data_IF_495886729800
#
_entry.id   IF_495886729800
#
_cell.length_a   1.000
_cell.length_b   1.000
_cell.length_c   1.000
_cell.angle_alpha   90.00
_cell.angle_beta   90.00
_cell.angle_gamma   90.00
#
_symmetry.space_group_name_H-M   'P 1'
#
loop_
_entity.id
_entity.type
_entity.pdbx_description
1 polymer ?
#
# COMPACT_ATOMS: atom_id res chain seq x y z
N UNK A 1 -20.11 -8.14 14.49
CA UNK A 1 -21.12 -7.47 13.14
C UNK A 1 -21.42 -8.22 11.97
N UNK A 2 -22.67 -8.87 11.77
CA UNK A 2 -23.13 -9.40 10.73
C UNK A 2 -22.71 -9.67 8.80
N UNK A 3 -22.80 -10.15 8.38
CA UNK A 3 -22.44 -10.19 6.89
C UNK A 3 -22.84 -8.94 6.19
N UNK A 4 -24.40 -8.46 6.64
CA UNK A 4 -25.19 -7.61 5.43
C UNK A 4 -24.42 -5.82 6.11
N UNK A 5 -23.90 -5.89 7.20
CA UNK A 5 -22.78 -4.94 7.54
C UNK A 5 -21.82 -4.39 6.97
N UNK A 6 -20.71 -5.73 7.03
CA UNK A 6 -20.10 -5.52 6.24
C UNK A 6 -20.14 -5.66 4.55
N UNK A 7 -20.91 -6.17 4.25
CA UNK A 7 -21.12 -5.91 2.50
C UNK A 7 -21.80 -4.47 2.20
N UNK A 8 -22.31 -3.71 3.60
CA UNK A 8 -22.39 -2.46 3.17
C UNK A 8 -20.87 -1.12 3.34
N UNK A 9 -20.36 -1.92 4.58
CA UNK A 9 -19.07 -1.47 4.35
C UNK A 9 -18.23 -1.04 2.71
N UNK A 10 -18.34 -2.49 2.44
CA UNK A 10 -17.37 -2.05 1.13
C UNK A 10 -17.79 -1.89 0.10
N UNK A 11 -19.27 -1.57 -0.16
CA UNK A 11 -20.20 -0.75 -1.44
C UNK A 11 -19.47 0.64 -0.83
N UNK A 12 -19.70 1.29 0.50
CA UNK A 12 -19.38 2.19 1.12
C UNK A 12 -18.22 3.18 0.60
N UNK A 13 -17.10 1.96 1.33
CA UNK A 13 -15.68 2.45 0.93
C UNK A 13 -15.45 1.10 0.01
N UNK A 14 -15.33 1.41 -1.51
CA UNK A 14 -14.69 0.28 -2.00
C UNK A 14 -13.45 0.56 -2.11
N UNK A 15 -12.25 1.43 -1.87
CA UNK A 15 -10.76 1.29 -1.89
C UNK A 15 -10.78 0.48 -0.30
N UNK A 16 -11.39 -0.01 0.52
CA UNK A 16 -10.95 -0.71 1.35
C UNK A 16 -10.97 -2.46 1.45
N UNK A 17 -11.58 -2.84 0.58
CA UNK A 17 -11.29 -4.00 0.39
C UNK A 17 -9.71 -4.67 -0.58
N UNK A 18 -9.18 -2.98 -1.20
CA UNK A 18 -7.84 -3.57 -2.10
C UNK A 18 -6.78 -2.85 -1.30
N UNK A 19 -7.04 -2.31 0.07
CA UNK A 19 -6.19 -2.14 0.90
C UNK A 19 -5.85 -2.52 2.13
N UNK A 20 -6.82 -4.12 2.55
CA UNK A 20 -6.70 -4.57 3.52
C UNK A 20 -6.31 -6.04 2.96
N UNK A 21 -4.85 -6.17 3.67
CA UNK A 21 -4.25 -7.42 3.93
C UNK A 21 -4.74 -8.68 5.21
N UNK A 22 -5.33 -9.47 4.80
CA UNK A 22 -5.36 -10.26 6.29
C UNK A 22 -4.39 -11.80 5.91
N UNK A 23 -4.18 -12.09 7.18
CA UNK A 23 -3.34 -13.53 7.29
C UNK A 23 -4.27 -13.85 8.27
N UNK A 24 -4.87 -15.42 8.16
CA UNK A 24 -5.64 -16.16 9.03
C UNK A 24 -4.50 -16.83 9.92
N UNK A 25 -3.66 -17.30 10.01
CA UNK A 25 -2.29 -17.99 10.91
C UNK A 25 -2.53 -17.56 12.20
N UNK A 26 -2.32 -15.71 11.95
CA UNK A 26 -2.73 -15.34 13.31
C UNK A 26 -3.56 -14.29 13.86
N UNK A 27 -4.60 -14.23 12.66
CA UNK A 27 -5.44 -12.99 12.64
C UNK A 27 -4.65 -11.83 12.44
N UNK A 28 -3.59 -11.46 12.04
CA UNK A 28 -2.08 -10.69 11.23
C UNK A 28 -3.38 -9.55 10.65
N UNK A 29 -3.55 -8.15 10.07
CA UNK A 29 -4.20 -7.52 9.34
C UNK A 29 -3.46 -5.80 9.00
N UNK A 30 -2.82 -5.99 8.06
CA UNK A 30 -2.38 -4.84 7.53
C UNK A 30 -3.24 -3.67 6.44
N UNK A 31 -3.36 -2.83 7.02
CA UNK A 31 -3.95 -1.85 5.78
C UNK A 31 -2.78 -1.46 5.15
N UNK A 32 -2.66 -1.42 4.04
CA UNK A 32 -1.62 -0.63 3.04
C UNK A 32 -2.12 0.00 1.52
N UNK A 33 -1.48 0.90 1.04
CA UNK A 33 -1.62 1.84 -0.39
C UNK A 33 -1.61 0.54 -1.20
N UNK A 34 -2.44 -0.12 -2.33
CA UNK A 34 -2.10 -1.01 -3.23
C UNK A 34 -0.71 -0.02 -4.16
N UNK A 35 0.16 -1.10 -4.20
CA UNK A 35 1.43 -1.10 -4.78
C UNK A 35 2.33 0.51 -3.96
N UNK A 36 2.09 0.85 -3.08
CA UNK A 36 2.78 1.83 -1.95
C UNK A 36 3.09 0.84 -1.25
N UNK A 37 2.83 -0.21 -0.79
CA UNK A 37 3.14 -1.38 0.23
C UNK A 37 4.47 -1.45 0.00
N UNK A 38 5.01 -1.38 1.12
CA UNK A 38 6.42 -1.27 1.45
C UNK A 38 6.63 -3.41 1.27
N UNK A 39 7.65 -3.37 0.24
CA UNK A 39 8.09 -4.92 -0.25
C UNK A 39 8.16 -5.67 0.93
N UNK A 40 9.24 -4.60 2.18
CA UNK A 40 9.21 -5.15 3.54
C UNK A 40 8.00 -6.11 4.20
N UNK A 41 7.20 -4.65 4.50
CA UNK A 41 5.97 -5.17 5.03
C UNK A 41 4.78 -6.46 4.42
N UNK A 42 4.94 -6.67 3.49
CA UNK A 42 4.40 -7.56 2.46
C UNK A 42 5.46 -9.15 2.50
N UNK A 43 6.81 -8.52 2.89
CA UNK A 43 7.15 -10.28 2.89
C UNK A 43 7.01 -10.33 4.78
N UNK A 44 7.06 -9.47 5.54
CA UNK A 44 7.08 -9.47 7.05
C UNK A 44 5.77 -10.92 7.31
N UNK A 45 4.66 -10.40 5.90
CA UNK A 45 3.51 -10.84 6.25
C UNK A 45 3.36 -11.98 5.69
N UNK A 46 4.33 -12.66 4.81
CA UNK A 46 4.49 -14.05 4.47
C UNK A 46 5.16 -14.94 5.10
N UNK A 47 6.14 -13.90 6.08
CA UNK A 47 6.99 -14.65 7.29
C UNK A 47 6.14 -14.95 8.44
N UNK A 48 5.15 -14.22 8.84
CA UNK A 48 4.31 -14.46 9.91
C UNK A 48 3.29 -15.82 9.59
N UNK A 49 3.29 -15.73 8.52
CA UNK A 49 2.10 -16.49 7.85
C UNK A 49 2.91 -18.24 7.82
N UNK A 50 3.82 -17.96 7.17
CA UNK A 50 4.62 -19.40 7.35
C UNK A 50 5.14 -20.10 8.93
N UNK A 51 6.11 -18.87 9.39
CA UNK A 51 6.01 -19.68 10.91
C UNK A 51 5.02 -19.52 11.54
N UNK A 52 3.94 -19.35 12.04
CA UNK A 52 2.72 -19.85 12.49
C UNK A 52 1.79 -21.33 11.87
N UNK A 53 2.51 -21.44 10.82
CA UNK A 53 2.42 -22.74 9.96
C UNK A 53 3.26 -23.93 10.85
N UNK A 54 4.44 -23.20 10.63
CA UNK A 54 5.34 -24.13 11.09
C UNK A 54 4.80 -24.45 12.96
N UNK A 55 4.63 -23.41 13.85
CA UNK A 55 4.43 -23.77 14.91
C UNK A 55 3.39 -24.69 15.16
N UNK A 56 1.92 -24.50 14.01
CA UNK A 56 0.90 -25.26 13.76
C UNK A 56 1.32 -26.48 13.65
N UNK A 57 1.85 -26.90 13.11
CA UNK A 57 2.85 -28.26 12.26
C UNK A 57 3.87 -29.12 13.42
N UNK A 58 4.35 -28.32 14.28
CA UNK A 58 5.26 -29.16 15.31
C UNK A 58 4.61 -29.44 16.62
N UNK A 59 3.31 -28.10 16.91
CA UNK A 59 2.46 -28.75 18.31
C UNK A 59 1.51 -29.46 18.17
N UNK A 60 1.28 -29.66 17.03
CA UNK A 60 0.31 -30.79 16.26
C UNK A 60 1.01 -32.43 16.49
N UNK A 61 0.65 -33.20 17.74
CA UNK A 61 0.69 -34.20 18.30
C UNK A 61 0.08 -35.22 17.53
N UNK A 62 -1.02 -35.09 17.09
CA UNK A 62 -2.38 -35.74 16.49
C UNK A 62 -3.14 -35.49 15.43
N UNK A 63 -2.58 -33.58 14.97
CA UNK A 63 -3.27 -33.64 13.51
C UNK A 63 -2.93 -34.32 12.21
N UNK A 64 -3.32 -34.93 11.57
CA UNK A 64 -3.16 -35.76 10.76
C UNK A 64 -2.40 -35.14 9.26
N UNK A 65 -1.33 -35.26 9.23
CA UNK A 65 0.40 -34.33 8.14
C UNK A 65 -0.42 -34.61 6.75
N UNK A 66 -1.83 -35.65 6.91
CA UNK A 66 -2.00 -35.91 5.58
C UNK A 66 -3.37 -34.51 5.39
N UNK A 67 -4.12 -34.21 6.23
CA UNK A 67 -5.20 -33.07 6.38
C UNK A 67 -4.61 -31.55 5.58
N UNK A 68 -2.55 -32.10 6.62
CA UNK A 68 -2.15 -30.22 6.27
C UNK A 68 -1.89 -30.03 4.48
N UNK A 69 -1.49 -31.55 4.69
CA UNK A 69 -1.43 -31.97 3.08
C UNK A 69 -1.81 -31.57 1.64
N UNK A 70 -3.35 -32.05 1.89
CA UNK A 70 -4.08 -31.79 0.89
C UNK A 70 -4.98 -30.46 0.88
N UNK A 71 -4.42 -29.26 2.13
CA UNK A 71 -5.13 -28.43 2.20
C UNK A 71 -4.06 -27.09 1.50
N UNK A 72 -3.25 -27.24 1.04
CA UNK A 72 -2.10 -26.94 -0.31
C UNK A 72 -1.83 -25.48 0.35
N UNK A 73 -1.46 -25.68 1.71
CA UNK A 73 -1.04 -24.08 2.81
C UNK A 73 -0.21 -22.88 1.95
N UNK A 74 0.79 -23.85 1.49
CA UNK A 74 1.67 -23.12 0.33
C UNK A 74 1.42 -24.31 -0.98
N UNK A 75 1.63 -23.68 -2.33
CA UNK A 75 1.66 -24.35 -3.76
C UNK A 75 3.60 -24.49 -3.80
N UNK A 76 3.88 -25.52 -3.56
CA UNK A 76 5.64 -25.48 -3.70
C UNK A 76 5.88 -25.40 -5.40
N UNK A 77 5.79 -26.63 -5.79
CA UNK A 77 5.83 -27.21 -7.14
C UNK A 77 5.60 -25.40 -8.20
N UNK A 78 4.43 -24.58 -7.70
CA UNK A 78 4.68 -23.38 -7.97
C UNK A 78 5.36 -22.18 -8.01
N UNK A 79 6.02 -22.13 -6.82
CA UNK A 79 6.91 -21.16 -5.90
C UNK A 79 8.49 -21.45 -6.68
N UNK A 80 8.66 -23.30 -6.88
CA UNK A 80 9.98 -23.50 -7.07
C UNK A 80 9.81 -23.09 -9.19
N UNK A 81 8.40 -23.15 -9.26
CA UNK A 81 8.76 -22.80 -10.88
C UNK A 81 8.89 -21.28 -11.20
N UNK A 82 8.50 -20.49 -10.18
CA UNK A 82 8.65 -19.02 -10.13
C UNK A 82 10.17 -18.70 -9.79
N UNK A 83 10.87 -19.03 -8.65
CA UNK A 83 12.24 -19.20 -8.45
C UNK A 83 12.79 -18.99 -9.80
N UNK A 84 12.80 -19.93 -10.07
CA UNK A 84 13.61 -20.97 -11.40
C UNK A 84 13.18 -20.06 -12.06
N UNK A 85 12.06 -19.43 -12.98
CA UNK A 85 12.27 -18.54 -13.84
C UNK A 85 13.09 -16.91 -14.08
N UNK A 86 13.53 -16.93 -12.61
CA UNK A 86 13.46 -15.00 -11.76
C UNK A 86 15.05 -15.32 -12.29
N UNK A 87 15.79 -17.07 -12.12
CA UNK A 87 17.35 -17.48 -12.43
C UNK A 87 17.56 -17.60 -10.43
N UNK A 88 16.66 -18.44 -9.86
CA UNK A 88 17.29 -18.30 -8.12
C UNK A 88 17.43 -20.19 -8.24
N UNK A 89 18.85 -20.14 -8.54
CA UNK A 89 18.19 -21.89 -8.35
C UNK A 89 18.82 -22.10 -6.65
N UNK A 90 17.62 -22.99 -6.16
CA UNK A 90 17.93 -23.56 -4.91
C UNK A 90 18.75 -24.67 -4.63
N UNK A 91 19.68 -24.71 -3.69
CA UNK A 91 20.51 -26.10 -3.70
C UNK A 91 20.03 -26.93 -3.32
N UNK A 92 20.21 -28.20 -4.58
CA UNK A 92 20.19 -29.73 -4.29
C UNK A 92 19.04 -29.76 -4.43
N UNK A 93 17.79 -30.60 -6.27
CA UNK A 93 17.17 -30.71 -6.93
C UNK A 93 16.96 -32.19 -6.43
N UNK A 94 17.96 -32.89 -5.46
CA UNK A 94 17.81 -34.75 -6.16
C UNK A 94 17.59 -35.11 -4.37
N UNK A 95 17.73 -34.30 -3.30
CA UNK A 95 17.33 -34.52 -1.58
C UNK A 95 15.69 -34.99 -1.70
N UNK A 96 15.09 -35.57 -1.11
CA UNK A 96 14.06 -36.40 -1.01
C UNK A 96 13.23 -35.11 -0.17
N UNK A 97 12.34 -34.77 -1.13
CA UNK A 97 11.35 -33.19 -0.37
C UNK A 97 10.58 -33.33 1.04
N UNK A 98 11.08 -33.95 2.14
CA UNK A 98 10.08 -33.88 2.97
C UNK A 98 9.60 -32.82 3.33
N UNK A 99 8.18 -32.60 4.35
CA UNK A 99 7.65 -31.64 4.77
C UNK A 99 8.58 -30.34 5.12
N UNK A 100 9.22 -31.10 6.27
CA UNK A 100 10.49 -30.64 7.13
C UNK A 100 11.55 -29.55 6.39
N UNK A 101 12.08 -30.85 5.11
CA UNK A 101 13.37 -29.99 4.34
C UNK A 101 12.30 -28.71 3.24
N UNK A 102 11.22 -28.65 3.38
CA UNK A 102 10.22 -27.56 2.19
C UNK A 102 10.16 -26.47 3.34
N UNK A 103 9.67 -26.64 4.30
CA UNK A 103 10.06 -25.52 5.89
C UNK A 103 11.23 -25.59 5.86
N UNK A 104 12.38 -25.88 5.58
CA UNK A 104 13.55 -25.50 6.18
C UNK A 104 14.07 -24.74 4.76
N UNK A 105 13.53 -25.05 3.13
CA UNK A 105 13.69 -24.46 2.59
C UNK A 105 12.86 -23.01 2.84
N UNK A 106 11.61 -22.94 2.98
CA UNK A 106 10.99 -21.69 3.21
C UNK A 106 11.96 -20.74 4.39
N UNK A 107 12.17 -21.34 5.40
CA UNK A 107 13.21 -20.53 6.48
C UNK A 107 14.66 -20.80 5.95
N UNK A 108 15.17 -21.21 5.18
CA UNK A 108 16.63 -20.93 4.64
C UNK A 108 16.55 -19.89 3.42
N UNK A 109 15.17 -20.47 2.66
CA UNK A 109 15.05 -18.54 2.07
C UNK A 109 14.63 -17.54 2.54
N UNK A 110 13.79 -17.44 4.15
CA UNK A 110 13.53 -16.57 4.85
C UNK A 110 14.86 -15.95 5.60
N UNK A 111 16.27 -16.86 6.05
CA UNK A 111 17.56 -16.97 6.60
C UNK A 111 18.66 -17.27 5.48
N UNK A 112 18.74 -16.99 4.17
CA UNK A 112 19.26 -16.80 2.98
C UNK A 112 20.52 -15.61 3.12
N UNK A 113 21.75 -16.03 3.51
CA UNK A 113 22.42 -16.87 4.56
C UNK A 113 22.86 -16.43 5.41
N UNK A 114 23.73 -17.43 6.72
CA UNK A 114 24.64 -16.84 6.95
C UNK A 114 25.56 -16.14 6.47
N UNK A 115 25.55 -14.57 6.51
CA UNK A 115 25.80 -13.63 5.88
C UNK A 115 27.25 -14.13 5.98
N UNK A 116 28.11 -14.36 5.06
CA UNK A 116 29.65 -13.08 4.57
C UNK A 116 29.26 -11.99 4.41
N UNK A 117 29.72 -11.31 5.94
CA UNK A 117 29.40 -10.10 6.67
C UNK A 117 29.79 -9.25 5.23
N UNK A 118 29.88 -9.55 3.53
CA UNK A 118 29.91 -8.68 3.08
C UNK A 118 28.93 -8.68 1.76
N UNK A 119 27.60 -9.90 2.03
CA UNK A 119 26.91 -9.85 0.71
C UNK A 119 25.47 -8.67 0.96
N UNK A 120 25.33 -7.93 -0.04
CA UNK A 120 25.10 -6.60 -0.18
C UNK A 120 23.32 -6.98 -0.06
N UNK A 121 22.65 -7.18 1.14
CA UNK A 121 21.19 -7.37 1.11
C UNK A 121 20.10 -8.13 0.30
N UNK A 122 19.69 -9.07 1.16
CA UNK A 122 18.99 -9.53 0.11
C UNK A 122 17.31 -9.25 0.38
N UNK A 123 17.11 -8.73 -1.05
CA UNK A 123 15.79 -8.15 -1.55
C UNK A 123 15.12 -8.92 -2.35
N UNK A 124 14.16 -10.07 -1.25
CA UNK A 124 13.40 -10.73 -2.17
C UNK A 124 12.03 -9.92 -2.26
N UNK A 125 11.44 -9.67 -3.92
CA UNK A 125 10.67 -8.58 -4.24
C UNK A 125 9.16 -9.55 -4.34
N UNK A 126 8.42 -9.04 -3.12
CA UNK A 126 6.63 -9.96 -2.90
C UNK A 126 6.12 -10.41 -4.19
N UNK A 127 6.08 -9.00 -5.25
CA UNK A 127 5.63 -8.88 -5.90
C UNK A 127 6.40 -9.94 -7.72
N UNK A 128 7.62 -10.48 -7.11
CA UNK A 128 8.07 -11.11 -8.57
C UNK A 128 6.80 -12.15 -9.01
N UNK A 129 6.54 -13.10 -6.91
CA UNK A 129 5.90 -14.20 -7.32
C UNK A 129 4.27 -13.76 -6.86
N UNK A 130 3.64 -15.06 -7.61
CA UNK A 130 2.19 -14.79 -7.50
C UNK A 130 1.64 -14.83 -5.97
N UNK A 131 1.60 -14.14 -5.34
CA UNK A 131 1.59 -14.38 -3.39
C UNK A 131 0.53 -15.15 -3.49
N UNK A 132 -0.96 -14.81 -3.93
CA UNK A 132 -2.12 -15.70 -3.90
C UNK A 132 -2.21 -17.41 -4.38
N UNK A 133 -0.94 -17.09 -5.75
CA UNK A 133 -1.11 -18.84 -6.11
C UNK A 133 -0.35 -19.41 -5.41
N UNK A 134 0.68 -19.15 -4.82
CA UNK A 134 1.73 -19.56 -3.13
C UNK A 134 0.97 -19.61 -2.39
N UNK A 135 0.65 -18.70 -1.71
CA UNK A 135 -0.15 -18.26 -0.51
C UNK A 135 -1.36 -18.26 -0.47
N UNK A 136 -2.27 -19.55 -0.35
CA UNK A 136 -3.89 -18.99 -0.49
C UNK A 136 -4.03 -18.69 1.08
N UNK A 137 -3.50 -18.63 1.76
CA UNK A 137 -4.01 -18.09 3.07
C UNK A 137 -3.29 -16.62 3.37
N UNK A 138 -3.02 -15.83 2.59
CA UNK A 138 -3.00 -14.67 2.23
C UNK A 138 -3.52 -14.20 0.94
N UNK A 139 -4.59 -13.51 1.93
CA UNK A 139 -5.68 -12.77 0.54
C UNK A 139 -5.34 -11.15 0.32
N UNK A 140 -4.61 -10.97 -1.26
CA UNK A 140 -4.93 -9.32 -1.42
C UNK A 140 -5.88 -8.80 -2.39
N UNK A 141 -7.17 -9.54 -2.36
CA UNK A 141 -7.95 -8.80 -3.40
C UNK A 141 -9.31 -9.40 -3.57
N UNK A 142 -9.91 -10.56 -2.24
CA UNK A 142 -11.02 -11.38 -2.21
C UNK A 142 -12.09 -9.96 -1.20
N UNK A 143 -13.51 -10.45 -1.47
CA UNK A 143 -14.11 -10.17 -0.79
C UNK A 143 -14.10 -10.16 0.64
N UNK A 144 -13.04 -9.62 1.70
CA UNK A 144 -12.99 -9.86 3.47
C UNK A 144 -14.59 -10.37 3.44
N UNK A 145 -14.47 -11.31 4.69
CA UNK A 145 -15.57 -11.20 5.29
C UNK A 145 -15.33 -10.43 6.54
N UNK A 146 -15.26 -9.16 6.42
CA UNK A 146 -15.00 -8.32 7.51
C UNK A 146 -15.47 -8.40 9.16
N UNK A 147 -16.49 -9.67 8.94
CA UNK A 147 -16.63 -9.88 9.91
C UNK A 147 -16.14 -10.25 11.04
N UNK A 148 -15.01 -11.39 10.22
CA UNK A 148 -14.18 -11.26 10.47
C UNK A 148 -13.01 -10.58 10.95
N UNK A 149 -12.89 -9.26 10.33
CA UNK A 149 -12.31 -8.29 10.18
C UNK A 149 -12.04 -7.45 11.24
N UNK A 150 -13.35 -7.61 11.91
CA UNK A 150 -14.04 -6.30 12.99
C UNK A 150 -13.81 -7.38 14.09
N UNK A 151 -13.10 -8.47 14.29
CA UNK A 151 -12.79 -9.51 15.24
C UNK A 151 -11.12 -9.30 16.11
N UNK A 152 -11.98 -8.80 17.75
CA UNK A 152 -10.59 -8.20 18.46
C UNK A 152 -9.59 -9.28 18.31
N UNK A 153 -9.46 -10.62 17.49
CA UNK A 153 -8.65 -11.87 17.33
C UNK A 153 -7.45 -10.94 16.75
N UNK A 154 -7.94 -10.07 15.82
CA UNK A 154 -7.03 -9.71 14.86
C UNK A 154 -5.93 -8.84 15.39
N UNK A 155 -4.71 -8.48 15.30
CA UNK A 155 -3.51 -7.93 15.07
C UNK A 155 -3.28 -7.21 14.29
N UNK A 156 -4.09 -5.40 14.12
CA UNK A 156 -3.75 -4.76 12.77
C UNK A 156 -2.81 -3.89 13.04
N UNK A 157 -2.25 -3.44 11.96
CA UNK A 157 -1.10 -2.48 12.18
C UNK A 157 -1.30 -2.07 10.60
N UNK A 158 -0.67 -0.71 10.64
CA UNK A 158 -0.99 0.63 9.27
C UNK A 158 0.55 0.81 9.35
N UNK A 159 1.14 1.14 7.88
CA UNK A 159 2.44 2.32 8.14
C UNK A 159 1.71 3.69 7.25
N UNK A 160 1.98 4.74 7.53
CA UNK A 160 1.29 6.29 7.13
C UNK A 160 3.12 6.71 6.71
N UNK A 161 2.60 7.48 5.71
CA UNK A 161 2.98 8.46 5.29
C UNK A 161 2.76 10.09 5.04
N UNK A 162 3.82 10.84 4.97
CA UNK A 162 3.08 12.15 5.03
C UNK A 162 2.39 12.53 3.81
N UNK A 163 0.86 13.05 4.02
CA UNK A 163 -0.19 12.65 3.05
C UNK A 163 0.08 13.66 1.79
N UNK A 164 1.25 15.15 1.94
CA UNK A 164 2.04 15.84 0.82
C UNK A 164 2.93 15.21 0.00
N UNK A 165 3.53 14.05 0.80
CA UNK A 165 5.08 13.62 0.44
C UNK A 165 4.08 12.53 -0.90
N UNK A 166 3.29 11.54 0.20
CA UNK A 166 2.38 10.53 -0.87
C UNK A 166 2.01 11.19 -1.84
N UNK A 167 1.32 12.27 -2.18
CA UNK A 167 0.64 13.25 -3.19
C UNK A 167 1.27 13.32 -4.08
N UNK A 168 2.60 13.83 -3.73
CA UNK A 168 4.05 14.47 -4.71
C UNK A 168 4.79 13.27 -5.08
N UNK A 169 4.67 12.03 -4.80
CA UNK A 169 4.92 10.95 -5.19
C UNK A 169 4.13 10.19 -6.10
N UNK A 170 2.91 9.92 -5.81
CA UNK A 170 2.20 9.50 -7.06
C UNK A 170 1.97 10.54 -8.33
N UNK A 171 2.26 11.80 -8.20
CA UNK A 171 2.14 12.77 -9.64
C UNK A 171 3.43 12.24 -10.17
N UNK A 172 4.62 11.95 -9.31
CA UNK A 172 5.75 11.61 -10.36
C UNK A 172 5.61 10.50 -10.75
N UNK A 173 5.54 9.70 -9.88
CA UNK A 173 5.43 7.93 -10.77
C UNK A 173 4.06 7.78 -11.66
N UNK A 174 3.31 8.64 -11.30
CA UNK A 174 1.87 7.93 -12.06
C UNK A 174 1.11 8.93 -12.90
N UNK A 175 1.37 10.34 -12.99
CA UNK A 175 1.06 11.43 -13.64
C UNK A 175 1.83 12.05 -14.51
N UNK A 176 3.14 12.38 -13.94
CA UNK A 176 4.48 12.86 -14.67
C UNK A 176 5.17 11.43 -15.28
N UNK A 177 5.22 10.49 -15.00
CA UNK A 177 6.17 9.56 -16.00
C UNK A 177 4.70 9.13 -17.05
N UNK A 178 5.24 9.39 -18.56
CA UNK A 178 4.66 8.85 -19.24
C UNK A 178 4.18 7.42 -19.81
N UNK A 179 3.37 7.02 -20.43
CA UNK A 179 3.26 5.23 -20.45
C UNK A 179 4.64 4.75 -21.29
N UNK A 180 4.57 5.26 -22.20
CA UNK A 180 5.87 4.81 -22.71
C UNK A 180 7.73 4.84 -21.65
N UNK A 181 7.40 5.37 -21.14
CA UNK A 181 8.74 5.63 -19.96
C UNK A 181 8.31 4.45 -18.66
N UNK A 182 7.30 3.81 -18.57
CA UNK A 182 7.29 2.81 -17.36
C UNK A 182 7.48 1.41 -17.82
N UNK A 183 8.04 1.33 -16.88
CA UNK A 183 8.30 -0.54 -16.63
C UNK A 183 6.86 -1.40 -17.01
N UNK A 184 5.92 -1.02 -16.23
CA UNK A 184 4.41 -1.99 -16.45
C UNK A 184 3.76 -0.63 -16.53
N UNK A 185 2.68 -1.35 -18.02
CA UNK A 185 1.67 -0.18 -18.23
C UNK A 185 0.47 -0.38 -17.38
N UNK A 186 -0.30 1.28 -17.05
CA UNK A 186 -0.84 1.44 -16.19
C UNK A 186 -1.90 2.19 -16.99
N UNK A 187 -3.21 1.59 -17.09
CA UNK A 187 -4.39 2.42 -18.09
C UNK A 187 -5.00 2.93 -17.41
N UNK A 188 -5.47 2.89 -16.17
CA UNK A 188 -6.13 4.07 -15.26
C UNK A 188 -5.26 5.39 -14.68
N UNK A 189 -3.65 5.11 -15.04
CA UNK A 189 -3.56 6.47 -14.57
C UNK A 189 -3.54 7.12 -15.81
N UNK A 190 -3.02 6.46 -17.37
CA UNK A 190 -3.10 7.35 -18.52
C UNK A 190 -4.79 8.11 -18.62
N UNK A 191 -6.16 7.07 -18.45
CA UNK A 191 -6.93 7.60 -18.29
C UNK A 191 -6.87 9.20 -17.23
N UNK A 192 -6.55 8.68 -16.27
CA UNK A 192 -6.70 9.86 -15.38
C UNK A 192 -5.64 11.18 -15.97
N UNK A 193 -4.54 11.13 -16.62
CA UNK A 193 -3.64 11.72 -17.10
C UNK A 193 -4.38 12.68 -18.35
N UNK A 194 -5.19 11.50 -19.33
CA UNK A 194 -5.87 11.99 -19.87
C UNK A 194 -7.10 12.84 -20.02
N UNK A 195 -8.11 12.78 -18.79
CA UNK A 195 -9.20 13.54 -18.12
C UNK A 195 -8.47 15.16 -17.52
N UNK A 196 -7.57 15.05 -16.51
CA UNK A 196 -7.09 15.93 -16.10
C UNK A 196 -6.56 16.90 -17.07
N UNK A 197 -6.26 16.30 -18.68
CA UNK A 197 -5.59 17.30 -19.90
C UNK A 197 -6.97 18.20 -20.48
N UNK A 198 -7.81 16.98 -21.06
CA UNK A 198 -9.25 17.91 -21.11
C UNK A 198 -10.25 18.50 -20.57
N UNK A 199 -9.63 18.55 -19.31
CA UNK A 199 -10.61 19.37 -18.11
C UNK A 199 -9.77 20.61 -17.99
N UNK A 200 -8.80 20.64 -17.83
CA UNK A 200 -7.77 21.97 -16.77
C UNK A 200 -6.24 22.33 -17.66
N UNK A 201 -6.26 21.44 -18.70
CA UNK A 201 -5.18 22.04 -19.94
C UNK A 201 -6.00 22.82 -20.89
N UNK A 202 -6.05 24.12 -20.86
CA UNK A 202 -6.23 24.33 -22.32
C UNK A 202 -5.91 24.40 -23.25
N UNK A 203 -5.99 23.43 -23.77
CA UNK A 203 -5.31 22.78 -25.03
C UNK A 203 -6.05 24.29 -26.33
N UNK A 204 -5.20 24.63 -26.82
CA UNK A 204 -6.03 25.77 -27.56
C UNK A 204 -6.17 25.11 -29.21
N UNK A 205 -7.26 24.40 -29.09
CA UNK A 205 -7.79 23.17 -29.86
C UNK A 205 -7.82 24.32 -31.01
N UNK A 206 -6.57 23.99 -31.68
CA UNK A 206 -6.76 24.34 -33.38
C UNK A 206 -7.43 23.23 -34.33
N UNK A 207 -8.72 22.93 -34.06
CA UNK A 207 -9.34 21.68 -34.56
C UNK A 207 -8.88 21.64 -35.92
N UNK A 208 -7.68 21.86 -36.51
CA UNK A 208 -7.62 21.53 -38.05
C UNK A 208 -6.50 20.72 -37.85
N UNK A 209 -5.96 20.07 -36.63
CA UNK A 209 -4.80 19.53 -36.88
C UNK A 209 -5.86 17.61 -36.44
N UNK A 210 -4.84 16.94 -38.02
CA UNK A 210 -5.11 15.23 -38.42
C UNK A 210 -6.20 14.90 -36.98
N UNK A 211 -7.68 14.14 -37.89
CA UNK A 211 -8.52 13.13 -36.80
C UNK A 211 -7.66 11.60 -36.27
N UNK A 212 -6.18 11.79 -36.37
CA UNK A 212 -6.11 10.56 -36.07
C UNK A 212 -4.89 10.10 -34.83
N UNK A 213 -4.82 11.75 -34.08
CA UNK A 213 -4.06 11.54 -33.35
C UNK A 213 -4.84 12.16 -31.93
N UNK A 214 -5.14 11.64 -30.12
CA UNK A 214 -5.63 11.83 -29.26
C UNK A 214 -4.53 13.63 -28.74
N UNK A 215 -4.68 14.44 -28.89
CA UNK A 215 -3.97 15.53 -28.40
C UNK A 215 -3.34 15.30 -26.78
N UNK A 216 -4.38 14.58 -26.11
CA UNK A 216 -3.90 13.86 -24.91
C UNK A 216 -2.84 13.11 -24.44
N UNK A 217 -2.88 12.86 -25.48
CA UNK A 217 -1.97 10.99 -25.40
C UNK A 217 -0.42 10.96 -24.49
N UNK A 218 -0.26 11.90 -25.12
CA UNK A 218 1.04 12.71 -24.58
C UNK A 218 1.54 13.46 -23.90
N UNK A 219 0.28 13.74 -23.56
CA UNK A 219 -0.47 15.29 -22.26
C UNK A 219 0.44 14.80 -21.21
N UNK A 220 1.51 15.56 -20.13
CA UNK A 220 1.87 15.84 -19.01
C UNK A 220 0.94 16.98 -18.36
N UNK A 221 -0.14 16.72 -17.60
CA UNK A 221 -0.59 17.51 -16.54
C UNK A 221 0.60 18.59 -15.45
N UNK A 222 0.37 19.62 -15.69
CA UNK A 222 1.17 19.94 -14.54
C UNK A 222 0.59 19.29 -12.92
N UNK A 223 1.82 19.96 -12.24
CA UNK A 223 1.21 19.24 -10.42
C UNK A 223 0.05 19.77 -10.14
N UNK A 224 0.08 21.27 -10.36
CA UNK A 224 -1.41 22.30 -9.79
C UNK A 224 -2.75 21.41 -10.83
N UNK A 225 -2.52 21.26 -11.74
CA UNK A 225 -3.94 20.26 -12.51
C UNK A 225 -4.44 19.02 -12.30
N UNK A 226 -2.77 18.23 -11.47
CA UNK A 226 -3.12 17.06 -10.90
C UNK A 226 -4.06 17.32 -9.59
N UNK A 227 -3.69 18.37 -8.73
CA UNK A 227 -3.84 18.76 -7.51
C UNK A 227 -5.02 18.64 -7.47
N UNK A 228 -5.54 19.74 -8.32
CA UNK A 228 -6.95 20.08 -8.92
C UNK A 228 -8.16 19.23 -9.41
N UNK A 229 -7.27 17.92 -9.83
CA UNK A 229 -8.29 16.95 -10.33
C UNK A 229 -8.37 16.45 -8.66
N UNK A 230 -7.23 16.30 -7.94
CA UNK A 230 -7.16 15.17 -6.79
C UNK A 230 -8.74 15.93 -5.74
N UNK A 231 -8.21 17.72 -5.55
CA UNK A 231 -9.48 18.12 -5.11
C UNK A 231 -11.02 18.29 -5.06
N UNK A 232 -11.12 18.03 -6.83
CA UNK A 232 -12.74 17.61 -7.62
C UNK A 232 -12.85 16.31 -7.06
N UNK A 233 -11.79 15.01 -7.21
CA UNK A 233 -12.44 13.81 -6.32
C UNK A 233 -12.63 13.79 -5.13
N UNK A 234 -12.62 14.62 -4.39
CA UNK A 234 -12.64 14.58 -2.80
C UNK A 234 -13.87 15.75 -2.29
N UNK A 235 -14.18 16.19 -3.32
CA UNK A 235 -15.65 17.07 -2.90
C UNK A 235 -16.48 16.67 -2.39
N UNK A 236 -17.49 15.50 -1.75
CA UNK A 236 -18.36 14.65 -1.64
C UNK A 236 -17.68 13.60 -0.83
N UNK A 237 -18.24 12.96 0.46
CA UNK A 237 -18.17 11.91 0.95
C UNK A 237 -18.21 10.86 -0.20
N UNK A 238 -19.12 10.29 -0.67
CA UNK A 238 -19.16 9.45 -1.67
C UNK A 238 -18.40 9.45 -3.08
N UNK A 239 -17.19 10.92 -3.90
CA UNK A 239 -16.56 10.97 -4.26
C UNK A 239 -15.28 10.39 -3.51
N UNK A 240 -15.09 10.87 -1.83
CA UNK A 240 -13.94 10.90 -1.29
C UNK A 240 -13.81 9.19 -1.25
N UNK A 241 -14.86 8.35 -0.99
CA UNK A 241 -14.72 7.27 -0.97
C UNK A 241 -14.47 6.39 -2.11
N UNK A 242 -14.31 6.87 -3.41
CA UNK A 242 -13.99 6.19 -4.45
C UNK A 242 -12.74 7.28 -5.29
N UNK A 243 -11.72 8.08 -4.30
CA UNK A 243 -10.58 8.10 -4.99
C UNK A 243 -9.62 7.07 -4.86
N UNK A 244 -8.63 7.68 -5.86
CA UNK A 244 -7.58 6.31 -6.24
C UNK A 244 -6.87 6.05 -4.78
N UNK A 245 -6.48 5.19 -4.09
CA UNK A 245 -5.79 4.41 -3.29
C UNK A 245 -4.06 5.55 -2.85
N UNK A 246 -3.89 5.75 -3.76
CA UNK A 246 -2.70 6.33 -3.95
C UNK A 246 -2.58 8.16 -3.43
N UNK A 247 -3.90 9.02 -3.33
CA UNK A 247 -4.09 10.39 -3.14
C UNK A 247 -5.61 10.10 -2.20
N UNK A 248 -5.95 8.78 -1.79
CA UNK A 248 -7.34 8.99 -1.22
C UNK A 248 -6.43 9.32 0.39
N UNK A 249 -7.14 9.97 1.90
CA UNK A 249 -7.01 9.58 3.06
C UNK A 249 -6.54 8.64 3.68
N UNK A 250 -5.74 8.18 4.48
CA UNK A 250 -5.31 7.23 5.25
C UNK A 250 -6.01 7.03 5.92
N UNK A 251 -7.48 7.81 6.72
CA UNK A 251 -8.51 7.68 7.49
C UNK A 251 -9.84 7.03 7.01
N UNK A 252 -9.25 7.31 5.59
CA UNK A 252 -10.79 6.99 4.63
C UNK A 252 -10.23 5.76 4.16
N UNK A 253 -9.00 5.70 3.54
CA UNK A 253 -8.78 4.18 2.61
C UNK A 253 -9.17 3.06 3.78
N UNK A 254 -8.20 3.17 4.90
CA UNK A 254 -8.07 2.52 6.04
C UNK A 254 -9.08 2.71 7.29
N UNK A 255 -10.34 3.44 6.72
CA UNK A 255 -11.36 3.19 7.46
C UNK A 255 -10.94 3.21 9.33
N UNK A 256 -9.50 4.33 9.88
CA UNK A 256 -9.00 4.65 10.82
C UNK A 256 -9.96 4.57 12.44
N UNK A 257 -10.80 5.42 12.07
CA UNK A 257 -11.69 5.15 13.03
C UNK A 257 -13.20 4.43 13.44
N UNK A 258 -13.02 3.31 12.53
CA UNK A 258 -14.01 1.99 12.62
C UNK A 258 -12.83 1.02 13.20
N UNK A 259 -11.82 0.56 12.47
CA UNK A 259 -10.93 -0.08 13.22
C UNK A 259 -9.27 0.21 14.15
N UNK A 260 -9.72 -0.43 15.25
CA UNK A 260 -8.79 -0.49 16.10
C UNK A 260 -7.48 -1.45 15.55
N UNK A 261 -6.90 0.01 15.80
CA UNK A 261 -5.11 -0.56 14.87
C UNK A 261 -4.70 -0.83 16.67
N UNK A 262 -3.97 -1.78 16.22
CA UNK A 262 -2.80 -1.94 17.59
C UNK A 262 -1.05 -1.56 17.23
N UNK A 263 -0.93 -1.36 16.15
CA UNK A 263 0.05 -0.43 15.65
C UNK A 263 0.09 0.57 14.74
N UNK A 264 0.46 1.99 14.76
CA UNK A 264 0.72 2.71 13.40
C UNK A 264 2.00 3.20 13.54
N UNK A 265 2.54 2.90 12.51
CA UNK A 265 4.09 3.31 11.85
C UNK A 265 4.25 4.50 10.80
N UNK A 266 5.57 4.90 10.60
CA UNK A 266 5.70 5.97 9.97
C UNK A 266 6.75 5.75 8.89
N UNK A 267 6.50 6.20 7.55
CA UNK A 267 7.52 5.47 6.18
C UNK A 267 8.83 6.67 6.61
N UNK A 268 8.58 7.29 7.11
CA UNK A 268 9.59 8.69 7.66
C UNK A 268 10.96 7.68 8.45
N UNK A 269 10.08 7.22 9.62
CA UNK A 269 11.07 6.16 10.50
C UNK A 269 10.81 4.90 10.76
N UNK A 270 10.70 4.52 9.07
CA UNK A 270 10.10 2.80 8.88
C UNK A 270 11.11 2.04 9.72
N UNK A 271 12.01 2.24 10.03
CA UNK A 271 13.09 1.06 10.63
C UNK A 271 12.84 1.14 11.90
N UNK A 272 12.96 2.21 12.33
CA UNK A 272 12.46 1.86 13.94
C UNK A 272 11.26 1.21 14.36
N UNK A 273 10.60 2.20 13.64
CA UNK A 273 8.55 1.30 13.79
C UNK A 273 8.58 0.03 13.49
N UNK A 274 9.59 -0.68 12.53
CA UNK A 274 9.16 -1.99 11.59
C UNK A 274 10.13 -3.06 13.11
N UNK A 275 11.11 -1.82 13.79
CA UNK A 275 11.88 -2.94 14.84
C UNK A 275 10.62 -3.00 16.13
N UNK A 276 9.98 -2.06 16.46
CA UNK A 276 8.65 -2.11 17.65
C UNK A 276 7.88 -2.92 17.23
N UNK A 277 7.23 -2.73 15.84
CA UNK A 277 6.20 -4.25 15.25
C UNK A 277 7.02 -5.80 15.44
N UNK A 278 8.09 -5.50 15.06
CA UNK A 278 8.34 -7.02 15.10
C UNK A 278 8.54 -7.54 16.77
N UNK A 279 9.56 -6.62 17.49
CA UNK A 279 8.97 -7.00 18.87
C UNK A 279 7.67 -7.34 19.64
N UNK A 280 6.39 -6.45 18.90
CA UNK A 280 4.96 -6.89 19.48
C UNK A 280 4.66 -7.91 18.92
N UNK A 281 5.16 -8.31 17.65
CA UNK A 281 4.89 -9.81 16.65
C UNK A 281 5.83 -11.11 17.57
N UNK A 282 6.52 -10.46 18.28
CA UNK A 282 7.61 -12.07 19.21
C UNK A 282 8.69 -12.23 17.72
N UNK A 283 8.85 -11.62 17.17
CA UNK A 283 9.98 -11.85 15.90
C UNK A 283 11.29 -11.52 15.96
N UNK A 284 12.02 -11.84 16.81
CA UNK A 284 13.50 -11.12 17.14
C UNK A 284 14.61 -11.80 16.00
N UNK A 285 14.51 -12.27 15.20
CA UNK A 285 15.37 -12.80 14.39
C UNK A 285 15.76 -12.31 12.85
N UNK A 286 14.43 -11.47 12.65
CA UNK A 286 13.88 -10.78 11.45
C UNK A 286 15.59 -9.70 10.78
N UNK A 287 16.33 -10.08 10.08
CA UNK A 287 17.42 -9.12 9.53
C UNK A 287 16.75 -8.09 8.55
N UNK A 288 16.50 -6.67 9.73
CA UNK A 288 16.26 -5.17 9.19
C UNK A 288 17.56 -4.85 8.45
N UNK A 289 18.01 -5.19 7.23
CA UNK A 289 18.50 -4.20 6.48
C UNK A 289 18.16 -3.10 6.76
N UNK A 290 18.97 -2.21 7.07
CA UNK A 290 18.49 -0.81 7.04
C UNK A 290 18.09 -0.27 5.62
N UNK A 291 16.38 -0.71 5.32
CA UNK A 291 16.00 -0.02 3.70
C UNK A 291 16.18 1.56 4.54
N UNK A 292 16.83 2.39 3.34
CA UNK A 292 16.98 3.62 3.23
C UNK A 292 15.43 4.37 3.24
N UNK A 293 15.34 5.04 4.48
CA UNK A 293 13.65 5.37 4.71
C UNK A 293 13.76 6.56 3.50
N UNK A 294 12.29 6.73 3.02
CA UNK A 294 12.11 7.62 1.96
C UNK A 294 13.18 8.74 1.50
N UNK A 295 14.00 8.32 1.18
CA UNK A 295 15.60 9.55 1.16
C UNK A 295 15.11 11.06 0.84
N UNK A 296 15.36 12.19 1.93
CA UNK A 296 16.14 13.53 1.86
C UNK A 296 16.23 14.07 0.49
N UNK A 297 16.74 13.41 -0.67
CA UNK A 297 16.85 13.96 -2.09
C UNK A 297 15.37 14.34 -2.76
N UNK A 298 14.28 13.26 -1.80
CA UNK A 298 13.09 13.53 -2.89
C UNK A 298 12.67 14.53 -1.99
N UNK A 299 12.54 15.35 -1.04
CA UNK A 299 11.63 15.94 0.04
C UNK A 299 12.23 17.56 -0.94
N UNK A 300 12.80 17.91 -1.38
CA UNK A 300 13.12 19.38 -1.83
C UNK A 300 12.44 19.32 -3.12
N UNK A 301 12.70 18.55 -4.15
CA UNK A 301 11.48 18.46 -5.15
C UNK A 301 10.92 17.98 -4.99
N UNK A 302 9.40 17.41 -3.74
CA UNK A 302 8.81 17.73 -3.48
C UNK A 302 7.55 18.95 -3.03
N UNK A 303 8.77 19.32 -2.11
CA UNK A 303 8.57 21.04 -1.43
C UNK A 303 8.56 22.19 -3.02
N UNK A 304 9.01 22.23 -3.92
CA UNK A 304 9.37 22.98 -5.19
C UNK A 304 7.91 22.81 -5.58
N UNK A 305 7.56 21.45 -5.92
CA UNK A 305 6.20 21.19 -6.42
C UNK A 305 5.09 22.01 -5.70
N UNK A 306 4.84 22.13 -4.54
CA UNK A 306 4.11 22.71 -3.46
C UNK A 306 4.74 24.31 -3.52
N UNK A 307 5.64 24.67 -3.62
CA UNK A 307 5.64 26.04 -3.64
C UNK A 307 4.68 26.89 -5.04
N UNK A 308 5.14 26.45 -5.87
CA UNK A 308 4.67 26.95 -7.04
C UNK A 308 2.70 26.66 -6.86
N UNK A 309 2.09 26.38 -6.18
CA UNK A 309 0.92 26.02 -5.88
C UNK A 309 -0.35 27.75 -5.89
N UNK A 310 -1.19 28.13 -6.04
CA UNK A 310 -1.91 29.20 -5.19
C UNK A 310 -2.43 28.70 -3.76
N UNK A 311 -2.02 29.77 -2.92
CA UNK A 311 -2.67 29.45 -1.43
C UNK A 311 -4.00 28.49 -1.09
N UNK A 312 -5.28 29.06 -1.63
CA UNK A 312 -6.37 28.57 -1.68
C UNK A 312 -6.31 27.13 -2.37
N UNK A 313 -5.49 26.49 -2.88
CA UNK A 313 -5.03 24.89 -3.24
C UNK A 313 -4.67 24.36 -1.96
N UNK A 314 -3.64 25.43 -1.61
CA UNK A 314 -2.89 24.49 -0.30
C UNK A 314 -3.93 24.22 0.27
N UNK A 315 -4.99 25.14 1.11
CA UNK A 315 -5.44 25.02 2.16
C UNK A 315 -6.46 24.20 2.13
N UNK A 316 -7.37 24.16 0.49
CA UNK A 316 -8.20 23.09 0.29
C UNK A 316 -7.29 21.33 0.25
N UNK A 317 -5.97 21.37 -0.30
CA UNK A 317 -5.21 20.49 0.17
C UNK A 317 -5.25 19.94 1.79
N UNK A 318 -5.38 20.88 2.66
CA UNK A 318 -4.78 20.98 3.96
C UNK A 318 -6.18 20.38 4.46
N UNK A 319 -7.44 20.96 4.18
CA UNK A 319 -8.70 20.34 4.51
C UNK A 319 -8.91 18.52 4.10
N UNK A 320 -8.67 18.31 2.92
CA UNK A 320 -9.01 17.51 2.35
C UNK A 320 -7.98 16.19 3.41
N UNK A 321 -6.84 16.67 3.87
CA UNK A 321 -6.22 15.65 4.82
C UNK A 321 -6.19 15.88 5.75
N UNK A 322 -6.79 16.92 7.08
CA UNK A 322 -6.60 17.13 8.15
C UNK A 322 -7.12 16.11 9.07
N UNK A 323 -7.77 15.38 8.68
CA UNK A 323 -7.78 14.36 9.83
C UNK A 323 -6.45 13.15 9.70
N UNK A 324 -5.89 13.08 8.36
CA UNK A 324 -4.80 12.63 8.65
C UNK A 324 -3.49 13.18 9.24
N UNK A 325 -3.37 14.43 9.09
CA UNK A 325 -2.30 15.51 9.51
C UNK A 325 -2.80 15.40 11.02
N UNK A 326 -4.18 15.66 11.20
CA UNK A 326 -4.20 15.19 13.04
C UNK A 326 -3.69 14.34 13.79
N UNK A 327 -4.43 13.06 13.12
CA UNK A 327 -4.44 11.92 13.51
C UNK A 327 -3.05 10.87 13.47
N UNK A 328 -2.05 11.64 12.94
CA UNK A 328 -0.48 10.95 12.67
C UNK A 328 -0.06 12.02 13.34
N UNK A 329 -0.22 13.20 13.71
CA UNK A 329 1.03 14.05 13.85
C UNK A 329 1.97 14.53 13.02
N UNK A 330 1.38 14.79 11.77
CA UNK A 330 2.22 15.84 10.47
C UNK A 330 2.26 16.79 10.50
N UNK A 331 2.72 18.17 10.30
CA UNK A 331 3.08 19.45 9.83
C UNK A 331 2.94 19.63 8.28
N UNK A 332 1.99 20.62 8.15
CA UNK A 332 2.22 21.14 6.62
C UNK A 332 3.21 21.69 6.22
N UNK A 333 3.87 22.21 7.57
CA UNK A 333 5.13 23.03 7.22
C UNK A 333 6.49 22.46 6.73
N UNK A 334 6.65 21.07 6.93
CA UNK A 334 7.41 20.08 6.36
C UNK A 334 7.77 20.11 4.69
N UNK A 335 6.34 19.97 4.29
CA UNK A 335 6.37 20.46 2.73
C UNK A 335 6.00 21.99 2.40
N UNK A 336 5.25 22.61 2.98
CA UNK A 336 5.16 23.84 2.52
C UNK A 336 5.25 24.95 3.63
N UNK A 337 6.45 25.80 2.80
CA UNK A 337 7.32 27.12 3.69
C UNK A 337 6.74 28.31 3.55
N UNK A 338 5.41 28.70 4.03
CA UNK A 338 4.65 29.77 3.63
C UNK A 338 4.07 30.75 5.56
N UNK A 339 5.13 31.41 5.40
CA UNK A 339 4.72 32.46 6.87
C UNK A 339 3.88 33.15 7.04
N UNK A 340 2.31 32.98 5.73
CA UNK A 340 1.30 33.62 6.48
C UNK A 340 0.10 32.96 5.80
N UNK A 341 0.24 31.07 5.68
CA UNK A 341 -1.16 30.71 5.57
C UNK A 341 -2.23 30.62 6.26
N UNK A 342 -2.69 31.63 6.10
CA UNK A 342 -4.24 31.54 6.36
C UNK A 342 -5.06 30.76 5.87
N UNK A 343 -5.51 29.54 6.40
CA UNK A 343 -6.45 29.20 5.86
C UNK A 343 -7.93 29.08 6.72
N UNK A 344 -8.69 30.23 5.81
CA UNK A 344 -10.03 30.06 6.70
C UNK A 344 -10.49 28.39 6.87
N UNK A 345 -11.27 28.54 7.93
CA UNK A 345 -11.55 26.74 8.04
C UNK A 345 -12.93 26.71 7.49
N UNK A 346 -12.92 26.06 6.53
CA UNK A 346 -13.77 25.84 4.82
C UNK A 346 -15.10 25.13 6.34
N UNK A 347 -16.34 25.44 6.59
CA UNK A 347 -16.90 25.02 7.45
C UNK A 347 -17.28 23.52 6.45
N UNK A 348 -17.06 22.37 6.58
CA UNK A 348 -17.17 21.46 5.86
C UNK A 348 -18.32 20.36 6.90
N UNK A 349 -18.33 20.62 7.82
CA UNK A 349 -18.95 20.75 8.95
C UNK A 349 -20.29 21.24 8.97
N UNK A 350 -20.97 22.36 8.06
CA UNK A 350 -22.07 23.36 8.25
C UNK A 350 -22.57 22.57 6.72
N UNK A 351 -22.06 21.74 5.74
CA UNK A 351 -22.86 21.05 4.71
C UNK A 351 -23.12 19.37 5.38
N UNK A 352 -22.50 18.97 6.22
CA UNK A 352 -22.64 17.34 6.51
C UNK A 352 -23.60 17.32 7.85
N UNK A 353 -24.05 18.08 8.46
CA UNK A 353 -24.67 18.11 9.61
C UNK A 353 -25.25 19.13 9.74
N UNK A 354 -26.60 19.82 9.39
CA UNK A 354 -27.37 20.31 9.75
C UNK A 354 -28.60 20.58 8.18
N UNK A 355 -29.80 19.33 8.59
CA UNK A 355 -30.82 19.67 8.89
C UNK A 355 -31.83 18.90 8.90
N UNK A 356 -32.91 18.49 10.26
CA UNK A 356 -33.50 17.79 10.60
C UNK A 356 -33.28 16.40 11.28
#
# INVERSE_FOLDING_TARGET
MGKFATERLVRAHPGLNSALFPIQSKSLMYCAIPKIASKTLISLMMYVYVRDIIDIINNSTNMDIYELRTQQIINIPKLLEQLKKKGIVMADPYQPVTAVSLLQTFLHILRFEKLNETSPSLFFNPWSISVKDVFPGITFRNLLNLSSVFSSSFTRFLFVRHPFERLASAYKERIATLPRDRIEPEPHYDNVRKTICRRLTRFGVNRRLSPRLDPCENSVPTFQHFVEYVLSTGETPAKLNRMDAHWQPYTTICQVCKFKYNFIGKYETFNDDLVSLLKQLNIPDWNIQKRRGASGQTTNYYQQLYSSLPDHIICRLKNLYNDDLNLFNYRIEDYVNRTTLNCQPESIITKLFGRG
#
